data_IF_536379557605
#
_entry.id   IF_536379557605
#
_cell.length_a   1.000
_cell.length_b   1.000
_cell.length_c   1.000
_cell.angle_alpha   90.00
_cell.angle_beta   90.00
_cell.angle_gamma   90.00
#
_symmetry.space_group_name_H-M   'P 1'
#
loop_
_entity.id
_entity.type
_entity.pdbx_description
1 polymer ?
#
# COMPACT_ATOMS: atom_id res chain seq x y z
N UNK A 1 -11.78 -6.98 18.65
CA UNK A 1 -12.73 -7.33 17.54
C UNK A 1 -12.21 -7.20 16.42
N UNK A 2 -11.85 -8.58 15.67
CA UNK A 2 -11.45 -9.03 14.65
C UNK A 2 -11.92 -8.52 13.47
N UNK A 3 -10.44 -8.09 12.68
CA UNK A 3 -9.86 -7.79 11.19
C UNK A 3 -8.52 -7.96 11.13
N UNK A 4 -8.08 -9.17 10.71
CA UNK A 4 -8.46 -8.94 8.76
C UNK A 4 -7.93 -10.41 8.33
N UNK A 5 -8.23 -10.73 7.39
CA UNK A 5 -7.28 -11.96 6.71
C UNK A 5 -6.20 -11.41 6.22
N UNK A 6 -5.48 -12.04 6.51
CA UNK A 6 -3.74 -11.56 6.73
C UNK A 6 -3.47 -10.79 5.98
N UNK A 7 -3.06 -10.03 4.91
CA UNK A 7 -3.00 -9.42 3.92
C UNK A 7 -1.72 -10.72 2.59
N UNK A 8 -1.40 -11.54 3.84
CA UNK A 8 -0.72 -12.86 3.06
C UNK A 8 -1.48 -13.98 2.08
N UNK A 9 -3.09 -13.91 2.54
CA UNK A 9 -4.00 -14.69 1.87
C UNK A 9 -4.66 -14.13 0.75
N UNK A 10 -4.18 -12.67 0.23
CA UNK A 10 -5.02 -12.05 -0.73
C UNK A 10 -4.03 -12.29 -1.90
N UNK A 11 -4.94 -12.59 -2.54
CA UNK A 11 -3.93 -12.69 -4.19
C UNK A 11 -3.55 -11.39 -4.97
N UNK A 12 -2.34 -11.04 -5.33
CA UNK A 12 -1.18 -10.24 -4.90
C UNK A 12 -1.65 -8.92 -6.15
N UNK A 13 -2.22 -9.57 -7.37
CA UNK A 13 -2.50 -8.74 -8.37
C UNK A 13 -4.08 -8.21 -7.60
N UNK A 14 -4.80 -8.46 -6.88
CA UNK A 14 -5.76 -7.95 -5.80
C UNK A 14 -5.37 -6.34 -5.21
N UNK A 15 -4.26 -6.95 -4.23
CA UNK A 15 -3.52 -6.09 -3.00
C UNK A 15 -3.53 -4.58 -3.53
N UNK A 16 -3.08 -4.07 -4.35
CA UNK A 16 -3.18 -2.48 -4.92
C UNK A 16 -4.66 -1.89 -4.27
N UNK A 17 -5.25 -2.33 -5.30
CA UNK A 17 -6.89 -1.71 -5.66
C UNK A 17 -7.39 -1.92 -4.11
N UNK A 18 -6.79 -2.68 -3.77
CA UNK A 18 -7.88 -3.17 -2.27
C UNK A 18 -7.29 -1.65 -1.42
N UNK A 19 -5.73 -1.99 -1.15
CA UNK A 19 -5.05 -1.32 -0.48
C UNK A 19 -5.71 0.31 -0.89
N UNK A 20 -5.78 1.18 -1.94
CA UNK A 20 -6.27 2.43 -2.23
C UNK A 20 -7.22 2.58 -1.90
N UNK A 21 -8.17 1.59 -2.09
CA UNK A 21 -9.80 2.12 -1.78
C UNK A 21 -9.67 2.10 -0.12
N UNK A 22 -8.87 0.78 0.84
CA UNK A 22 -9.08 1.02 2.15
C UNK A 22 -8.25 2.25 2.65
N UNK A 23 -7.39 2.64 2.27
CA UNK A 23 -6.62 4.04 2.41
C UNK A 23 -7.55 5.61 2.45
N UNK A 24 -8.00 5.62 1.07
CA UNK A 24 -9.19 6.60 0.92
C UNK A 24 -10.29 6.82 1.96
N UNK A 25 -10.97 5.52 2.46
CA UNK A 25 -11.76 5.64 3.18
C UNK A 25 -11.57 5.70 5.06
N UNK A 26 -9.99 5.97 4.99
CA UNK A 26 -9.66 5.95 6.24
C UNK A 26 -8.45 6.62 7.06
N UNK A 27 -8.73 7.88 5.87
CA UNK A 27 -7.78 9.26 6.20
C UNK A 27 -8.23 10.07 7.26
N UNK A 28 -8.58 10.12 7.90
CA UNK A 28 -8.36 10.23 9.33
C UNK A 28 -7.74 9.84 10.80
N UNK A 29 -7.87 8.21 10.36
CA UNK A 29 -7.31 7.63 12.00
C UNK A 29 -6.43 6.50 11.66
N UNK A 30 -6.04 5.83 10.31
CA UNK A 30 -5.82 4.84 9.75
C UNK A 30 -4.27 4.79 10.06
N UNK A 31 -3.28 5.35 10.40
CA UNK A 31 -1.84 5.20 10.71
C UNK A 31 -1.47 4.36 11.26
N UNK A 32 -1.58 3.51 12.43
CA UNK A 32 -1.14 2.56 12.63
C UNK A 32 -1.56 0.85 11.93
N UNK A 33 -2.80 0.85 11.24
CA UNK A 33 -3.34 -0.12 10.28
C UNK A 33 -2.43 -0.14 9.07
N UNK A 34 -1.66 1.06 8.36
CA UNK A 34 -1.09 1.15 7.41
C UNK A 34 0.26 0.29 8.04
N UNK A 35 0.84 1.14 8.99
CA UNK A 35 1.99 0.27 9.40
C UNK A 35 1.97 -1.04 9.30
N UNK A 36 1.05 -1.38 10.03
CA UNK A 36 0.88 -3.32 10.16
C UNK A 36 0.70 -3.70 8.59
N UNK A 37 0.03 -3.87 7.86
CA UNK A 37 -0.07 -4.02 6.60
C UNK A 37 0.73 -3.92 5.99
N UNK A 38 2.07 -2.42 5.71
CA UNK A 38 3.31 -2.76 5.42
C UNK A 38 4.23 -3.70 5.72
N UNK A 39 4.09 -4.10 7.26
CA UNK A 39 4.78 -5.09 7.62
C UNK A 39 4.07 -6.45 7.53
N UNK A 40 3.17 -6.38 7.08
CA UNK A 40 2.72 -7.90 6.49
C UNK A 40 3.30 -8.17 5.05
N UNK A 41 2.87 -7.10 4.16
CA UNK A 41 3.27 -7.25 2.80
C UNK A 41 5.08 -7.62 2.44
N UNK A 42 5.63 -6.77 3.27
CA UNK A 42 7.08 -6.56 3.21
C UNK A 42 7.29 -8.34 3.77
N UNK A 43 6.59 -8.71 4.98
CA UNK A 43 6.95 -10.43 4.86
C UNK A 43 6.33 -11.53 4.05
N UNK A 44 5.30 -10.92 3.09
CA UNK A 44 5.18 -12.27 1.63
C UNK A 44 6.28 -12.83 1.60
N UNK A 45 6.37 -14.27 1.03
CA UNK A 45 7.43 -14.92 0.15
C UNK A 45 7.82 -14.46 -0.99
N UNK A 46 6.48 -13.46 -1.84
CA UNK A 46 6.25 -12.63 -2.86
C UNK A 46 6.52 -11.33 -3.20
N UNK A 47 7.15 -10.57 -1.91
CA UNK A 47 7.04 -9.44 -2.15
C UNK A 47 7.92 -9.01 -2.46
N UNK A 48 9.01 -9.33 -3.38
CA UNK A 48 9.70 -8.99 -4.89
C UNK A 48 8.38 -8.65 -6.14
N UNK A 49 7.42 -9.07 -6.26
CA UNK A 49 6.19 -9.74 -7.28
C UNK A 49 6.52 -7.75 -7.49
N UNK A 50 5.46 -7.72 -8.74
CA UNK A 50 4.87 -6.19 -9.52
C UNK A 50 3.91 -5.76 -8.33
N UNK A 51 3.12 -6.60 -7.82
CA UNK A 51 1.88 -6.42 -7.56
C UNK A 51 2.10 -5.75 -6.20
N UNK A 52 2.78 -6.64 -5.41
CA UNK A 52 2.88 -6.85 -4.05
C UNK A 52 4.20 -5.51 -4.15
N UNK A 53 5.11 -5.19 -4.99
CA UNK A 53 6.15 -3.87 -4.35
C UNK A 53 5.15 -2.57 -4.96
N UNK A 54 4.09 -2.59 -5.72
CA UNK A 54 3.10 -1.73 -5.96
C UNK A 54 2.04 -1.25 -4.57
N UNK A 55 1.49 -2.57 -3.83
CA UNK A 55 0.96 -2.62 -2.85
C UNK A 55 1.75 -1.85 -1.74
N UNK A 56 2.76 -2.35 -1.55
CA UNK A 56 3.39 -1.89 -0.24
C UNK A 56 3.89 0.08 -0.69
N UNK A 57 3.99 0.63 -2.28
CA UNK A 57 3.60 1.61 -2.17
C UNK A 57 2.51 2.78 -1.87
N UNK A 58 1.60 1.60 -1.72
CA UNK A 58 0.17 2.65 -1.30
C UNK A 58 0.59 2.99 -0.18
N UNK A 59 0.87 2.33 0.81
CA UNK A 59 1.36 2.31 2.12
C UNK A 59 2.55 3.24 2.35
N UNK A 60 3.70 3.30 1.58
CA UNK A 60 4.56 4.75 1.79
C UNK A 60 4.10 5.51 1.62
N UNK A 61 3.40 5.88 0.56
CA UNK A 61 3.03 7.16 -0.29
C UNK A 61 2.00 7.73 1.10
N UNK A 62 1.32 7.09 1.52
CA UNK A 62 0.41 7.16 2.76
C UNK A 62 0.95 7.63 4.23
N UNK A 63 1.98 6.90 4.43
CA UNK A 63 3.04 7.09 5.90
C UNK A 63 3.71 8.48 5.32
N UNK A 64 4.12 8.83 4.00
CA UNK A 64 4.80 9.57 3.53
C UNK A 64 4.51 11.30 4.17
N UNK A 65 5.78 11.92 4.80
CA UNK A 65 5.49 13.79 4.38
C UNK A 65 4.58 13.67 3.29
N UNK A 66 3.32 14.68 3.84
CA UNK A 66 3.09 15.67 2.70
C UNK A 66 3.67 15.98 1.53
N UNK A 67 3.89 16.09 0.57
CA UNK A 67 4.96 16.69 -0.65
C UNK A 67 5.89 16.43 -0.73
N UNK A 68 6.39 15.29 0.26
CA UNK A 68 7.68 14.88 0.34
C UNK A 68 8.23 14.03 -1.40
N UNK A 69 9.46 14.01 -1.51
CA UNK A 69 10.38 13.13 -2.52
C UNK A 69 9.66 11.68 -2.42
N UNK A 70 9.81 11.36 -1.11
CA UNK A 70 9.67 9.87 -0.92
C UNK A 70 7.92 9.60 -1.14
N UNK A 71 7.23 10.08 -0.58
CA UNK A 71 5.41 10.20 -0.90
C UNK A 71 5.39 10.19 -2.55
N UNK A 72 6.46 11.15 -3.09
CA UNK A 72 6.41 11.05 -5.03
C UNK A 72 6.60 10.10 -5.45
N UNK A 73 7.98 9.34 -5.22
CA UNK A 73 8.56 8.43 -5.35
C UNK A 73 7.61 6.87 -5.21
N UNK A 74 6.83 7.11 -4.27
CA UNK A 74 6.15 5.91 -3.82
C UNK A 74 4.46 5.63 -4.76
N UNK A 75 3.81 6.89 -4.70
CA UNK A 75 2.82 7.17 -5.57
C UNK A 75 3.41 6.92 -6.92
N UNK A 76 4.40 7.15 -7.61
CA UNK A 76 4.93 6.65 -9.14
C UNK A 76 5.15 5.34 -9.38
N UNK A 77 5.71 4.24 -7.96
CA UNK A 77 5.50 3.27 -7.99
C UNK A 77 3.89 2.25 -8.40
N UNK A 78 3.36 2.95 -7.24
CA UNK A 78 2.34 2.30 -6.96
C UNK A 78 1.02 2.34 -8.23
N UNK A 79 1.28 3.54 -9.01
CA UNK A 79 0.25 3.99 -9.90
C UNK A 79 1.39 4.67 -11.19
N UNK A 80 1.77 3.45 -11.81
CA UNK A 80 2.79 3.79 -12.71
C UNK A 80 2.19 4.92 -14.28
N UNK A 81 0.94 4.55 -14.33
CA UNK A 81 0.01 4.84 -15.20
C UNK A 81 -0.59 6.27 -15.05
N UNK A 82 -0.47 6.51 -13.92
CA UNK A 82 -0.96 8.15 -13.46
C UNK A 82 0.08 9.06 -13.50
N UNK A 83 1.42 8.84 -14.08
CA UNK A 83 2.35 9.55 -13.74
C UNK A 83 2.61 9.72 -15.51
N UNK A 84 1.58 9.47 -16.39
CA UNK A 84 1.87 9.62 -18.13
C UNK A 84 0.42 11.08 -18.13
N UNK A 85 -0.12 11.58 -17.35
CA UNK A 85 -1.06 12.95 -17.43
C UNK A 85 -0.34 14.48 -17.00
#
# INVERSE_FOLDING_TARGET
MAASAELIEIPSNELVSLLDLMVWEMTNRGRPDVLMWRTELLSRDDATSVDVLRAIAVCDDYLAPEGSEDGRAAQAIAWPDLSRK
#
